data_IF_861737492221
#
_entry.id   IF_861737492221
#
_cell.length_a   1.000
_cell.length_b   1.000
_cell.length_c   1.000
_cell.angle_alpha   90.00
_cell.angle_beta   90.00
_cell.angle_gamma   90.00
#
_symmetry.space_group_name_H-M   'P 1'
#
loop_
_entity.id
_entity.type
_entity.pdbx_description
1 polymer ?
#
# COMPACT_ATOMS: atom_id res chain seq x y z
N UNK A 1 -8.18 -18.06 5.62
CA UNK A 1 -7.48 -19.50 5.83
C UNK A 1 -8.56 -20.62 4.92
N UNK A 2 -9.55 -19.99 5.14
CA UNK A 2 -10.35 -21.31 3.74
C UNK A 2 -9.95 -21.46 2.13
N UNK A 3 -9.65 -20.36 1.67
CA UNK A 3 -9.24 -19.68 0.38
C UNK A 3 -8.16 -20.15 0.22
N UNK A 4 -7.52 -20.31 1.21
CA UNK A 4 -5.72 -21.10 0.98
C UNK A 4 -5.58 -22.45 1.12
N UNK A 5 -6.60 -23.12 2.30
CA UNK A 5 -6.79 -24.17 2.01
C UNK A 5 -7.71 -25.26 0.79
N UNK A 6 -8.30 -24.07 0.26
CA UNK A 6 -9.03 -24.67 -0.85
C UNK A 6 -7.61 -24.58 -2.16
N UNK A 7 -7.00 -23.75 -2.37
CA UNK A 7 -5.85 -23.56 -3.25
C UNK A 7 -4.78 -24.42 -3.11
N UNK A 8 -4.51 -25.12 -1.44
CA UNK A 8 -3.15 -25.92 -1.58
C UNK A 8 -4.21 -27.23 -2.08
N UNK A 9 -5.69 -27.37 -1.43
CA UNK A 9 -6.55 -28.74 -2.00
C UNK A 9 -6.29 -28.78 -3.67
N UNK A 10 -6.85 -27.77 -3.97
CA UNK A 10 -6.84 -27.74 -5.75
C UNK A 10 -5.72 -27.61 -6.59
N UNK A 11 -4.43 -27.68 -5.61
CA UNK A 11 -3.22 -27.44 -6.30
C UNK A 11 -3.24 -26.03 -7.09
N UNK A 12 -3.94 -25.05 -6.76
CA UNK A 12 -4.00 -23.40 -7.45
C UNK A 12 -2.66 -22.79 -7.25
N UNK A 13 -2.31 -22.18 -7.73
CA UNK A 13 -1.17 -20.59 -7.42
C UNK A 13 -2.41 -19.55 -7.69
N UNK A 14 -2.19 -19.19 -6.68
CA UNK A 14 -3.10 -17.82 -6.15
C UNK A 14 -2.16 -16.38 -6.08
N UNK A 15 -2.66 -15.42 -6.92
CA UNK A 15 -1.87 -14.51 -6.89
C UNK A 15 -2.64 -12.64 -6.20
N UNK A 16 -2.15 -12.09 -5.48
CA UNK A 16 -3.11 -11.23 -5.09
C UNK A 16 -2.54 -9.69 -5.50
N UNK A 17 -2.73 -9.10 -6.41
CA UNK A 17 -2.28 -7.69 -7.33
C UNK A 17 -1.82 -6.61 -6.26
N UNK A 18 -1.01 -6.77 -5.81
CA UNK A 18 -0.17 -5.44 -5.07
C UNK A 18 0.86 -5.10 -5.99
N UNK A 19 0.18 -4.29 -6.88
CA UNK A 19 0.53 -3.70 -7.75
C UNK A 19 1.88 -2.95 -7.69
N UNK A 20 1.67 -2.35 -6.45
CA UNK A 20 2.99 -1.46 -5.85
C UNK A 20 4.24 -1.95 -5.61
N UNK A 21 4.70 -3.79 -5.63
CA UNK A 21 5.76 -4.51 -5.33
C UNK A 21 6.24 -4.45 -6.88
N UNK A 22 5.44 -3.93 -7.98
CA UNK A 22 5.97 -4.02 -9.11
C UNK A 22 6.65 -2.90 -9.61
N UNK A 23 6.25 -2.00 -9.28
CA UNK A 23 6.83 -1.05 -9.02
C UNK A 23 8.04 -0.50 -9.13
N UNK A 24 9.26 -0.16 -10.01
CA UNK A 24 10.44 0.28 -10.21
C UNK A 24 11.78 0.43 -9.27
N UNK A 25 10.27 1.91 -8.71
CA UNK A 25 11.07 2.78 -7.44
C UNK A 25 10.86 1.79 -6.52
N UNK A 26 9.42 1.31 -6.49
CA UNK A 26 9.64 0.76 -4.82
C UNK A 26 10.20 -0.84 -4.86
N UNK A 27 10.66 -0.81 -5.59
CA UNK A 27 11.99 -2.41 -5.81
C UNK A 27 12.86 -1.77 -5.93
N UNK A 28 13.47 -0.41 -6.09
CA UNK A 28 14.76 0.03 -5.71
C UNK A 28 14.78 0.61 -4.29
N UNK A 29 13.32 0.91 -3.96
CA UNK A 29 13.22 1.14 -2.45
C UNK A 29 13.44 -0.04 -1.68
N UNK A 30 13.15 -1.41 -1.87
CA UNK A 30 13.63 -2.44 -1.38
C UNK A 30 14.75 -2.84 -1.39
N UNK A 31 15.71 -2.95 -2.17
CA UNK A 31 16.79 -2.89 -2.32
C UNK A 31 17.58 -2.23 -1.16
N UNK A 32 17.57 -1.24 -1.17
CA UNK A 32 18.09 -0.15 -0.54
C UNK A 32 18.00 -0.40 0.77
N UNK A 33 16.88 -0.68 0.99
CA UNK A 33 16.42 -1.06 2.82
C UNK A 33 16.85 -2.39 3.20
N UNK A 34 16.53 -3.39 2.27
CA UNK A 34 17.60 -4.78 2.71
C UNK A 34 18.71 -4.63 2.45
N UNK A 35 19.43 -3.65 1.69
CA UNK A 35 21.03 -3.54 1.89
C UNK A 35 21.26 -2.89 3.22
N UNK A 36 20.43 -2.10 3.88
CA UNK A 36 20.82 -1.22 5.11
C UNK A 36 21.05 -0.17 4.82
N UNK A 37 20.71 0.49 4.01
CA UNK A 37 21.15 2.20 3.77
C UNK A 37 20.96 3.44 4.23
N UNK A 38 19.38 2.61 5.00
CA UNK A 38 18.91 3.36 6.28
C UNK A 38 19.85 3.46 7.50
N UNK A 39 19.97 1.98 7.43
CA UNK A 39 20.31 1.53 9.18
C UNK A 39 19.06 0.64 9.40
N UNK A 40 19.22 0.94 11.35
CA UNK A 40 17.75 0.22 11.61
C UNK A 40 16.82 1.30 11.68
N UNK A 41 15.75 1.68 10.84
CA UNK A 41 14.78 2.02 10.96
C UNK A 41 14.19 2.44 12.55
N UNK A 42 14.09 3.92 12.77
CA UNK A 42 13.41 4.45 14.19
C UNK A 42 11.83 4.68 14.17
N UNK A 43 11.55 5.31 12.76
CA UNK A 43 10.13 5.96 12.46
C UNK A 43 9.77 5.43 11.40
N UNK A 44 8.68 4.74 10.85
CA UNK A 44 7.41 5.38 9.40
C UNK A 44 6.69 6.12 9.54
N UNK A 45 6.99 6.55 8.35
CA UNK A 45 5.24 7.28 8.12
C UNK A 45 4.75 7.41 6.36
N UNK A 46 3.34 6.44 6.87
CA UNK A 46 2.82 6.55 5.49
C UNK A 46 1.24 7.63 5.08
N UNK A 47 2.29 7.99 4.37
CA UNK A 47 0.68 9.09 4.14
C UNK A 47 0.14 9.11 2.36
N UNK A 48 -1.05 8.57 2.54
CA UNK A 48 -1.78 8.67 1.07
C UNK A 48 -3.21 9.08 1.45
N UNK A 49 -3.16 10.68 0.97
CA UNK A 49 -4.02 11.82 0.84
C UNK A 49 -4.39 12.38 -0.47
N UNK A 50 -5.80 11.89 -0.95
CA UNK A 50 -6.52 12.27 -2.47
C UNK A 50 -7.75 12.64 -1.76
N UNK A 51 -8.05 13.37 -2.99
CA UNK A 51 -9.49 14.19 -2.63
C UNK A 51 -10.27 13.13 -3.97
N UNK A 52 -10.22 11.90 -4.23
CA UNK A 52 -10.86 10.90 -5.20
C UNK A 52 -12.16 11.05 -4.94
N UNK A 53 -12.69 11.19 -3.41
CA UNK A 53 -14.20 11.15 -2.83
C UNK A 53 -14.57 12.28 -2.22
N UNK A 54 -13.73 13.42 -2.63
CA UNK A 54 -13.92 14.65 -1.58
C UNK A 54 -15.43 15.51 -2.32
N UNK A 55 -15.91 14.86 -3.53
CA UNK A 55 -17.20 15.76 -4.06
C UNK A 55 -18.64 14.93 -3.32
N UNK A 56 -19.26 15.41 -3.17
CA UNK A 56 -20.65 14.65 -2.12
C UNK A 56 -21.16 14.42 -3.10
N UNK A 57 -21.39 15.31 -4.49
CA UNK A 57 -22.69 14.84 -5.40
C UNK A 57 -21.80 13.79 -6.43
N UNK A 58 -21.15 12.77 -6.35
CA UNK A 58 -20.67 11.72 -6.83
C UNK A 58 -21.55 10.19 -5.90
N UNK A 59 -21.76 9.22 -6.84
CA UNK A 59 -22.72 8.47 -6.90
C UNK A 59 -22.36 7.39 -5.71
N UNK A 60 -23.35 6.75 -4.72
CA UNK A 60 -22.98 6.10 -3.73
C UNK A 60 -22.57 4.90 -4.64
N UNK A 61 -21.84 4.01 -3.94
CA UNK A 61 -21.12 2.53 -4.52
C UNK A 61 -20.49 1.77 -3.41
N UNK A 62 -19.93 0.59 -3.84
CA UNK A 62 -19.63 -0.29 -2.62
C UNK A 62 -18.39 0.59 -1.71
N UNK A 63 -17.84 1.54 -2.57
CA UNK A 63 -17.20 2.09 -1.69
C UNK A 63 -17.23 2.94 -0.68
N UNK A 64 -18.85 3.39 -0.31
CA UNK A 64 -19.74 3.70 0.41
C UNK A 64 -20.05 2.82 1.58
N UNK A 65 -20.09 1.38 1.48
CA UNK A 65 -20.41 0.11 2.14
C UNK A 65 -19.07 -0.34 2.74
N UNK A 66 -19.51 -0.08 4.09
CA UNK A 66 -18.17 -1.02 5.25
C UNK A 66 -18.24 -2.60 4.97
N UNK A 67 -19.30 -3.04 4.65
CA UNK A 67 -19.72 -4.50 4.60
C UNK A 67 -19.47 -4.88 2.90
N UNK A 68 -19.25 -4.01 2.26
CA UNK A 68 -18.88 -4.61 1.06
C UNK A 68 -17.35 -4.46 0.64
N UNK A 69 -16.85 -3.61 2.27
CA UNK A 69 -15.22 -3.87 1.94
C UNK A 69 -14.75 -2.20 1.37
N UNK A 70 -15.68 -1.14 1.51
CA UNK A 70 -15.32 0.06 1.14
C UNK A 70 -14.55 0.58 2.34
N UNK A 71 -14.77 2.33 1.63
CA UNK A 71 -13.74 2.89 3.23
C UNK A 71 -12.39 3.11 2.54
N UNK A 72 -11.64 4.02 3.37
CA UNK A 72 -9.91 4.26 2.87
C UNK A 72 -9.27 3.03 3.21
N UNK A 73 -9.54 2.75 4.31
CA UNK A 73 -9.16 1.08 4.35
C UNK A 73 -9.04 0.19 3.96
N UNK A 74 -10.19 -0.22 3.49
CA UNK A 74 -10.62 -1.45 2.21
C UNK A 74 -9.95 -0.90 1.35
N UNK A 75 -10.19 0.26 0.52
CA UNK A 75 -9.53 0.27 -0.39
C UNK A 75 -8.02 0.59 -0.73
N UNK A 76 -7.73 1.64 0.22
CA UNK A 76 -6.20 1.88 0.08
C UNK A 76 -5.20 1.51 1.20
N UNK A 77 -6.42 1.22 2.68
CA UNK A 77 -5.26 0.39 3.58
C UNK A 77 -4.48 -1.03 2.96
N UNK A 78 -5.18 -1.80 2.10
CA UNK A 78 -4.86 -3.50 2.08
C UNK A 78 -3.49 -2.90 1.00
N UNK A 79 -3.44 -1.53 0.17
CA UNK A 79 -2.28 -1.31 -0.44
C UNK A 79 -0.40 -1.11 0.94
N UNK A 80 -1.64 -0.23 1.09
CA UNK A 80 -0.59 0.59 2.78
C UNK A 80 0.71 -0.48 3.66
N UNK A 81 -0.98 -1.52 4.47
CA UNK A 81 -0.36 -2.56 4.74
C UNK A 81 0.68 -3.22 4.10
N UNK A 82 0.00 -3.77 3.22
CA UNK A 82 1.48 -5.12 2.13
C UNK A 82 2.54 -3.83 1.96
N UNK A 83 2.35 -2.96 1.44
CA UNK A 83 3.45 -2.14 1.28
C UNK A 83 4.54 -1.93 2.30
N UNK A 84 4.31 -1.79 3.57
CA UNK A 84 4.78 -1.72 5.17
C UNK A 84 5.27 -2.83 5.12
N UNK A 85 4.32 -4.13 5.28
CA UNK A 85 4.32 -5.51 5.50
C UNK A 85 6.04 -5.94 4.63
N UNK A 86 5.94 -5.87 3.34
CA UNK A 86 6.97 -6.20 2.37
C UNK A 86 8.26 -5.22 2.57
N UNK A 87 8.52 -3.75 2.51
CA UNK A 87 9.50 -3.06 2.61
C UNK A 87 10.31 -3.23 3.91
N UNK A 88 9.45 -3.01 4.83
CA UNK A 88 9.59 -2.96 6.39
C UNK A 88 9.62 -4.58 7.29
N UNK A 89 8.29 -5.10 7.42
CA UNK A 89 8.38 -6.48 7.93
C UNK A 89 7.06 -6.56 8.82
N UNK A 90 6.60 -7.46 9.10
CA UNK A 90 5.31 -7.59 9.62
C UNK A 90 4.55 -6.60 10.51
N UNK A 91 3.32 -6.10 10.36
CA UNK A 91 2.36 -5.53 11.17
C UNK A 91 1.79 -5.50 12.66
N UNK A 92 2.21 -4.83 13.81
CA UNK A 92 2.08 -5.92 14.64
C UNK A 92 0.31 -5.11 15.33
N UNK A 93 0.52 -4.24 16.62
CA UNK A 93 -0.41 -3.83 16.90
C UNK A 93 -1.00 -2.35 16.29
N UNK A 94 -2.13 -2.56 15.73
CA UNK A 94 -3.22 -1.70 15.26
C UNK A 94 -4.27 -0.56 16.19
N UNK A 95 -4.28 0.74 16.27
CA UNK A 95 -4.80 1.85 16.89
C UNK A 95 -5.66 2.90 15.63
N UNK A 96 -6.51 2.99 15.65
CA UNK A 96 -6.81 3.83 14.47
C UNK A 96 -8.07 4.78 15.15
N UNK A 97 -8.07 6.41 14.52
CA UNK A 97 -8.76 7.25 14.50
C UNK A 97 -9.79 6.95 13.35
N UNK A 98 -10.68 6.61 12.48
CA UNK A 98 -11.48 6.39 12.04
C UNK A 98 -13.02 7.87 11.43
N UNK A 99 -12.96 8.52 10.61
CA UNK A 99 -13.99 9.33 10.27
C UNK A 99 -15.02 9.38 8.88
N UNK A 100 -16.14 9.89 9.30
CA UNK A 100 -17.05 9.65 8.12
C UNK A 100 -16.97 10.93 7.13
N UNK A 101 -15.88 11.95 6.79
CA UNK A 101 -16.82 13.16 5.97
C UNK A 101 -17.82 13.65 5.51
N UNK A 102 -18.16 12.78 5.00
CA UNK A 102 -19.32 12.99 3.88
C UNK A 102 -20.70 11.99 4.34
N UNK A 103 -21.45 12.19 4.89
CA UNK A 103 -22.20 10.85 5.74
C UNK A 103 -23.50 9.73 4.29
N UNK A 104 -23.53 11.31 3.36
CA UNK A 104 -24.55 10.78 2.77
C UNK A 104 -24.19 10.69 0.97
N UNK A 105 -24.88 10.44 0.08
CA UNK A 105 -24.58 10.34 -1.34
C UNK A 105 -25.51 9.64 -2.22
N UNK A 106 -25.57 10.24 -2.97
CA UNK A 106 -26.44 10.07 -4.19
C UNK A 106 -26.68 8.91 -4.37
N UNK A 107 -27.60 8.01 -3.81
CA UNK A 107 -28.05 6.28 -4.69
C UNK A 107 -28.62 6.71 -5.53
N UNK A 108 -28.98 5.22 -6.70
CA UNK A 108 -29.13 4.98 -8.19
C UNK A 108 -30.36 5.10 -8.40
N UNK A 109 -31.36 5.67 -7.19
CA UNK A 109 -32.60 5.95 -7.73
C UNK A 109 -32.62 7.69 -7.35
N UNK A 110 -31.31 8.13 -7.16
CA UNK A 110 -31.26 9.59 -6.94
C UNK A 110 -31.44 10.43 -5.61
N UNK A 111 -32.13 9.23 -4.42
CA UNK A 111 -32.16 9.21 -3.06
C UNK A 111 -30.86 9.34 -2.30
N UNK A 112 -30.74 10.01 -1.08
CA UNK A 112 -29.30 10.66 -0.58
C UNK A 112 -29.69 8.99 0.56
N UNK A 113 -28.50 8.45 0.18
CA UNK A 113 -28.00 7.12 0.80
C UNK A 113 -26.84 7.34 1.94
N UNK A 114 -27.05 6.58 3.46
CA UNK A 114 -25.89 6.60 4.27
C UNK A 114 -24.79 6.10 3.93
N UNK A 115 -23.56 6.53 3.93
CA UNK A 115 -21.96 5.98 3.97
C UNK A 115 -21.54 5.54 5.70
N UNK A 116 -21.03 4.18 5.78
CA UNK A 116 -20.95 4.23 6.78
C UNK A 116 -19.16 3.51 6.73
N UNK A 117 -18.85 3.69 5.61
CA UNK A 117 -17.46 3.17 5.18
C UNK A 117 -16.66 4.53 5.49
N UNK A 118 -15.47 4.63 6.28
CA UNK A 118 -14.64 5.67 6.98
C UNK A 118 -14.11 6.22 5.37
N UNK A 119 -13.89 7.44 5.45
CA UNK A 119 -13.31 8.45 4.56
C UNK A 119 -12.31 9.13 4.65
N UNK A 120 -11.84 8.79 6.07
CA UNK A 120 -10.27 9.19 6.73
C UNK A 120 -9.77 8.08 7.62
N UNK A 121 -8.56 8.00 7.63
CA UNK A 121 -8.23 6.81 8.74
C UNK A 121 -6.75 7.41 9.35
N UNK A 122 -6.71 7.79 10.52
CA UNK A 122 -5.19 8.30 11.37
C UNK A 122 -4.90 6.90 11.84
N UNK A 123 -4.11 6.05 11.73
CA UNK A 123 -3.76 4.55 12.40
C UNK A 123 -2.26 4.87 12.79
N UNK A 124 -1.54 4.14 13.66
CA UNK A 124 -0.83 4.06 14.72
C UNK A 124 -0.98 2.46 15.05
N UNK A 125 0.82 2.51 14.41
CA UNK A 125 1.23 0.91 14.57
C UNK A 125 2.77 0.70 14.80
N UNK A 126 2.77 -1.13 15.05
CA UNK A 126 4.53 -1.03 14.99
C UNK A 126 5.01 -2.01 13.68
N UNK A 127 5.80 -2.14 12.95
CA UNK A 127 6.17 -2.82 11.81
C UNK A 127 7.46 -3.48 13.22
N UNK A 128 7.65 -5.07 13.07
CA UNK A 128 9.19 -5.72 12.84
C UNK A 128 10.07 -6.34 12.31
N UNK A 129 10.81 -4.60 12.16
CA UNK A 129 12.06 -4.58 11.13
C UNK A 129 12.59 -5.56 10.73
N UNK A 130 12.78 -6.20 9.39
CA UNK A 130 12.87 -7.44 8.59
C UNK A 130 12.30 -8.71 9.33
N UNK A 131 11.45 -8.55 9.86
CA UNK A 131 10.69 -9.66 10.75
C UNK A 131 11.20 -10.23 12.42
N UNK A 132 12.45 -9.62 12.54
CA UNK A 132 13.00 -9.60 14.16
C UNK A 132 12.05 -8.90 14.65
N UNK A 133 11.52 -9.76 15.94
CA UNK A 133 10.89 -9.52 16.88
C UNK A 133 11.25 -8.86 18.46
N UNK A 134 12.53 -8.89 18.27
CA UNK A 134 13.14 -7.67 18.86
C UNK A 134 13.62 -6.29 18.97
N UNK A 135 12.98 -6.06 17.26
CA UNK A 135 13.20 -4.75 16.29
C UNK A 135 11.50 -4.39 15.86
N UNK A 136 11.14 -3.59 17.00
CA UNK A 136 10.17 -2.70 17.14
C UNK A 136 9.57 -1.66 16.49
N UNK A 137 9.53 -0.99 15.34
CA UNK A 137 9.25 0.33 14.64
C UNK A 137 7.91 0.57 14.62
N UNK A 138 8.10 2.18 15.39
CA UNK A 138 6.68 3.04 15.38
C UNK A 138 6.45 3.04 13.91
N UNK A 139 4.97 3.20 13.46
CA UNK A 139 4.96 3.46 12.04
C UNK A 139 3.15 4.45 12.03
N UNK A 140 3.31 5.30 11.48
CA UNK A 140 2.10 6.46 11.24
C UNK A 140 1.75 6.26 9.88
N UNK A 141 0.09 5.75 9.88
CA UNK A 141 -0.57 5.89 8.45
C UNK A 141 -1.34 6.89 8.60
N UNK A 142 -1.52 7.72 7.37
CA UNK A 142 -2.62 8.92 7.30
C UNK A 142 -3.15 8.18 6.04
N UNK A 143 -4.44 7.56 6.21
CA UNK A 143 -5.04 7.59 4.92
C UNK A 143 -6.79 8.70 4.76
N UNK A 144 -6.95 8.97 3.34
CA UNK A 144 -7.66 9.61 3.02
C UNK A 144 -8.20 9.72 1.76
N UNK A 145 -9.94 10.05 1.49
CA UNK A 145 -10.00 9.99 0.21
C UNK A 145 -10.66 11.23 0.08
N UNK A 146 -10.73 11.72 0.65
CA UNK A 146 -11.11 13.46 0.77
C UNK A 146 -10.83 14.36 1.50
N UNK A 147 -9.15 14.69 1.29
CA UNK A 147 -8.10 15.73 1.26
C UNK A 147 -8.00 16.27 -0.20
N UNK A 148 -8.74 17.54 0.15
CA UNK A 148 -8.68 18.39 -0.72
C UNK A 148 -7.16 18.70 -1.41
N UNK A 149 -6.71 18.97 -2.22
CA UNK A 149 -5.02 19.30 -2.57
C UNK A 149 -4.51 17.91 -1.95
N UNK A 150 -4.69 17.29 -2.12
CA UNK A 150 -3.83 16.04 -0.88
C UNK A 150 -2.66 15.75 -1.71
N UNK A 151 -1.50 15.61 -1.01
CA UNK A 151 0.29 15.64 -2.07
C UNK A 151 -0.02 13.88 -2.05
N UNK A 152 -1.12 13.53 -2.37
CA UNK A 152 -0.79 11.96 -3.00
C UNK A 152 -0.26 10.40 -2.20
N UNK A 153 0.97 9.93 -2.42
CA UNK A 153 0.91 9.25 -1.33
C UNK A 153 2.64 9.06 -1.54
N UNK A 154 3.29 9.01 -0.15
CA UNK A 154 4.24 9.43 0.97
C UNK A 154 5.01 8.34 1.57
N UNK A 155 5.75 7.71 1.20
CA UNK A 155 6.59 6.79 2.65
C UNK A 155 8.13 7.32 2.79
N UNK A 156 8.05 7.76 4.39
CA UNK A 156 9.23 7.84 5.21
C UNK A 156 9.97 7.19 5.79
N UNK A 157 11.05 6.87 5.41
CA UNK A 157 11.62 5.87 6.82
C UNK A 157 13.33 6.43 7.44
N UNK A 158 13.34 6.64 8.79
CA UNK A 158 13.99 7.34 9.06
C UNK A 158 14.50 6.57 10.03
N UNK A 159 16.45 6.44 9.66
CA UNK A 159 16.96 5.60 10.38
C UNK A 159 18.27 5.44 10.82
N UNK A 160 18.64 4.77 11.52
CA UNK A 160 20.31 5.41 12.24
C UNK A 160 21.29 5.37 11.31
N UNK A 161 21.17 5.27 10.16
CA UNK A 161 21.92 5.88 8.94
C UNK A 161 21.78 6.81 8.39
N UNK A 162 20.52 7.02 7.67
CA UNK A 162 19.61 7.86 7.36
C UNK A 162 18.21 8.12 6.80
N UNK A 163 17.81 8.50 6.15
CA UNK A 163 16.37 9.05 5.65
C UNK A 163 16.10 8.27 3.72
N UNK A 164 14.94 7.40 3.59
CA UNK A 164 14.60 7.05 2.39
C UNK A 164 13.16 7.90 2.35
N UNK A 165 13.08 8.32 1.36
CA UNK A 165 11.69 9.11 1.43
C UNK A 165 11.02 8.52 -0.47
N UNK A 166 10.09 7.81 -0.24
CA UNK A 166 8.90 7.57 -1.86
C UNK A 166 7.96 8.10 -1.55
N UNK A 167 8.12 8.37 -3.03
CA UNK A 167 6.07 9.39 -3.22
C UNK A 167 5.79 9.55 -4.39
N UNK A 168 4.61 9.97 -4.44
CA UNK A 168 3.96 10.26 -5.83
C UNK A 168 3.01 11.44 -5.92
N UNK A 169 2.49 12.57 -6.02
CA UNK A 169 1.67 13.23 -6.45
C UNK A 169 0.56 12.96 -7.65
N UNK A 170 1.25 12.16 -8.35
CA UNK A 170 0.37 11.33 -9.66
C UNK A 170 0.40 9.63 -9.48
N UNK A 171 -0.85 9.61 -8.98
CA UNK A 171 -0.88 8.24 -8.98
C UNK A 171 -1.62 7.68 -10.06
N UNK A 172 -1.62 8.03 -11.06
CA UNK A 172 -1.80 7.48 -12.66
C UNK A 172 -0.79 6.88 -13.46
N UNK A 173 0.81 7.35 -13.28
CA UNK A 173 1.51 7.28 -14.01
C UNK A 173 2.36 6.62 -12.93
N UNK A 174 2.91 4.88 -12.69
CA UNK A 174 3.70 4.24 -11.99
C UNK A 174 4.89 4.37 -12.65
N UNK A 175 5.08 4.41 -14.07
CA UNK A 175 6.44 4.66 -14.63
C UNK A 175 7.62 6.04 -13.94
N UNK A 176 6.92 6.82 -14.46
CA UNK A 176 6.97 8.28 -14.29
C UNK A 176 7.03 9.32 -12.85
N UNK A 177 5.54 9.01 -12.29
CA UNK A 177 4.74 9.77 -11.19
C UNK A 177 5.60 9.57 -10.14
N UNK A 178 6.03 8.43 -9.67
CA UNK A 178 7.14 8.10 -8.24
C UNK A 178 8.40 8.59 -8.44
N UNK A 179 8.80 9.04 -7.10
CA UNK A 179 9.83 9.29 -7.00
C UNK A 179 10.66 9.08 -5.50
N UNK A 180 12.35 8.47 -5.78
CA UNK A 180 13.29 8.04 -4.60
C UNK A 180 14.11 8.78 -4.14
N UNK A 181 14.52 9.31 -3.02
CA UNK A 181 15.36 9.90 -2.03
C UNK A 181 16.06 8.94 -1.56
N UNK A 182 17.08 9.49 -1.08
CA UNK A 182 18.02 8.77 -0.04
C UNK A 182 19.01 9.66 0.34
N UNK A 183 19.11 10.17 2.29
CA UNK A 183 20.43 10.48 2.68
C UNK A 183 21.04 10.00 3.34
N UNK A 184 22.42 9.59 3.76
CA UNK A 184 22.75 9.55 5.06
C UNK A 184 23.10 10.26 5.98
N UNK A 185 23.25 9.73 6.96
CA UNK A 185 22.89 10.90 8.52
C UNK A 185 23.71 11.85 8.02
N UNK A 186 23.42 13.16 8.43
CA UNK A 186 24.11 14.16 7.75
C UNK A 186 24.31 15.26 6.64
N UNK A 187 23.97 14.16 5.48
CA UNK A 187 23.85 14.42 4.19
C UNK A 187 22.49 15.09 3.88
N UNK A 188 22.76 15.45 2.95
CA UNK A 188 21.08 16.14 1.74
C UNK A 188 20.72 15.10 1.17
N UNK A 189 19.12 15.22 0.93
CA UNK A 189 18.65 13.96 0.45
C UNK A 189 18.57 14.29 -1.29
N UNK A 190 19.29 13.57 -1.71
CA UNK A 190 19.32 13.17 -3.00
C UNK A 190 18.37 11.93 -4.11
N UNK A 191 18.05 12.44 -5.10
CA UNK A 191 17.36 12.24 -5.97
C UNK A 191 17.66 10.83 -6.48
N UNK A 192 17.22 8.86 -6.28
CA UNK A 192 18.00 8.13 -6.34
C UNK A 192 16.90 7.62 -8.27
N UNK A 193 17.96 7.21 -8.78
CA UNK A 193 16.89 5.88 -9.77
C UNK A 193 16.90 4.68 -10.05
N UNK A 194 15.68 4.02 -10.68
CA UNK A 194 15.78 2.48 -9.92
C UNK A 194 17.28 2.01 -11.14
N UNK A 195 16.97 1.17 -10.71
CA UNK A 195 18.39 0.51 -11.76
C UNK A 195 17.48 0.01 -12.42
N UNK A 196 18.43 -0.15 -13.89
CA UNK A 196 18.41 -0.65 -15.26
C UNK A 196 17.86 -2.00 -15.31
N UNK A 197 17.68 -3.03 -14.30
CA UNK A 197 16.95 -4.51 -14.91
C UNK A 197 15.71 -4.16 -13.73
N UNK A 198 15.11 -2.91 -13.29
CA UNK A 198 14.11 -3.56 -12.89
C UNK A 198 13.21 -2.32 -13.36
N UNK A 199 13.65 -1.79 -14.85
CA UNK A 199 12.81 -1.18 -15.58
C UNK A 199 11.15 -1.99 -16.46
N UNK A 200 10.11 -1.44 -16.47
CA UNK A 200 9.26 -2.21 -17.52
C UNK A 200 10.09 -2.82 -18.69
N UNK A 201 9.99 -3.43 -19.36
CA UNK A 201 10.24 -4.11 -20.25
C UNK A 201 9.03 -3.39 -21.62
N UNK A 202 8.13 -3.39 -21.22
CA UNK A 202 6.53 -2.65 -21.94
C UNK A 202 5.94 -1.52 -21.10
N UNK A 203 5.80 -0.84 -21.27
CA UNK A 203 4.86 0.58 -21.00
C UNK A 203 3.59 0.95 -21.87
N UNK A 204 2.43 1.29 -21.30
CA UNK A 204 1.21 1.74 -22.27
C UNK A 204 0.54 2.82 -22.17
N UNK A 205 -0.01 3.56 -22.10
CA UNK A 205 -0.53 4.77 -21.94
C UNK A 205 -1.47 5.30 -20.62
N UNK A 206 -1.97 4.03 -19.85
CA UNK A 206 -2.26 4.16 -18.57
C UNK A 206 -0.95 3.63 -18.05
N UNK A 207 -0.20 4.24 -17.18
CA UNK A 207 1.07 3.83 -16.54
C UNK A 207 1.02 2.59 -15.34
N UNK A 208 -0.52 2.50 -14.80
CA UNK A 208 -1.07 1.31 -14.26
C UNK A 208 -0.96 0.33 -14.62
N UNK A 209 -0.89 -0.14 -15.86
CA UNK A 209 -1.06 -1.31 -16.67
C UNK A 209 0.46 -2.21 -16.27
N UNK A 210 1.71 -1.21 -16.62
CA UNK A 210 2.88 -2.09 -16.64
C UNK A 210 2.90 -2.98 -15.21
N UNK A 211 2.86 -2.52 -14.26
CA UNK A 211 3.25 -2.82 -12.89
C UNK A 211 1.96 -4.13 -12.61
N UNK A 212 0.78 -3.99 -13.28
CA UNK A 212 -0.26 -5.55 -13.01
C UNK A 212 0.19 -6.35 -13.60
N UNK A 213 0.95 -5.93 -15.51
CA UNK A 213 1.06 -6.71 -16.81
C UNK A 213 2.30 -7.64 -15.54
N UNK A 214 3.65 -6.56 -15.01
CA UNK A 214 4.82 -7.29 -14.04
C UNK A 214 3.83 -8.68 -13.28
N UNK A 215 3.12 -8.09 -12.27
CA UNK A 215 2.64 -8.99 -11.27
C UNK A 215 2.14 -10.45 -12.05
N UNK A 216 1.20 -10.14 -13.24
CA UNK A 216 0.49 -11.52 -14.29
C UNK A 216 2.01 -12.40 -14.70
N UNK A 217 3.10 -11.87 -14.59
CA UNK A 217 3.64 -12.25 -15.48
C UNK A 217 4.73 -13.32 -14.56
N UNK A 218 4.79 -12.60 -13.10
CA UNK A 218 5.39 -13.30 -11.72
C UNK A 218 4.06 -14.63 -11.72
N UNK A 219 2.53 -14.46 -11.77
CA UNK A 219 2.03 -15.53 -11.20
C UNK A 219 2.45 -16.32 -12.28
N UNK A 220 2.24 -16.34 -14.21
CA UNK A 220 2.81 -17.56 -14.59
C UNK A 220 3.73 -17.89 -14.45
N UNK A 221 5.00 -17.63 -14.23
CA UNK A 221 6.68 -17.98 -13.70
C UNK A 221 5.60 -19.32 -12.57
N UNK A 222 5.12 -18.97 -11.59
CA UNK A 222 4.88 -19.17 -10.56
C UNK A 222 4.31 -20.84 -10.79
N UNK A 223 3.57 -20.48 -11.77
CA UNK A 223 2.59 -21.62 -12.06
C UNK A 223 3.14 -23.11 -12.88
N UNK A 224 4.73 -22.18 -13.92
CA UNK A 224 5.24 -23.04 -14.63
C UNK A 224 6.55 -23.59 -13.78
N UNK A 225 7.05 -22.90 -12.62
CA UNK A 225 7.92 -23.27 -11.72
C UNK A 225 7.39 -23.93 -10.83
N UNK A 226 6.45 -24.20 -10.32
CA UNK A 226 5.64 -24.79 -9.21
C UNK A 226 5.74 -23.98 -8.26
N UNK A 227 6.76 -23.26 -8.18
CA UNK A 227 7.26 -22.34 -6.66
C UNK A 227 5.66 -21.15 -6.40
N UNK A 228 5.69 -20.44 -5.13
CA UNK A 228 4.50 -20.16 -4.62
C UNK A 228 4.79 -18.61 -5.18
N UNK A 229 3.42 -18.24 -5.45
CA UNK A 229 3.64 -16.57 -5.34
C UNK A 229 3.35 -15.84 -4.22
N UNK A 230 4.37 -14.94 -4.93
CA UNK A 230 4.36 -13.42 -3.79
C UNK A 230 4.58 -12.38 -4.92
N UNK A 231 3.83 -11.50 -4.18
CA UNK A 231 2.56 -11.46 -3.65
C UNK A 231 1.14 -12.62 -3.83
N UNK A 232 0.99 -13.35 -3.13
CA UNK A 232 -0.27 -14.33 -2.38
C UNK A 232 -0.79 -14.19 -1.78
N UNK A 233 -1.52 -15.90 -1.22
CA UNK A 233 -2.82 -15.44 -0.18
C UNK A 233 -2.15 -14.97 1.41
N UNK A 234 -1.09 -15.31 1.53
CA UNK A 234 -0.51 -15.03 2.55
C UNK A 234 -0.32 -13.41 2.91
N UNK A 235 0.29 -12.54 1.96
CA UNK A 235 0.50 -10.90 2.15
C UNK A 235 -1.63 -10.88 1.83
N UNK A 236 -2.23 -11.45 0.93
CA UNK A 236 -3.76 -10.88 1.21
C UNK A 236 -4.33 -11.04 2.70
N UNK A 237 -4.26 -12.12 3.03
CA UNK A 237 -4.65 -12.33 4.51
C UNK A 237 -3.37 -11.39 5.41
N UNK A 238 -2.12 -11.24 5.72
CA UNK A 238 -1.79 -10.38 6.58
C UNK A 238 -2.08 -9.08 6.68
N UNK A 239 -2.42 -8.00 5.76
CA UNK A 239 -3.04 -7.10 4.92
C UNK A 239 -4.29 -6.96 5.43
N UNK A 240 -4.96 -8.12 5.23
CA UNK A 240 -6.87 -7.52 5.72
C UNK A 240 -6.90 -7.71 7.27
N UNK A 241 -5.82 -8.36 7.94
CA UNK A 241 -5.58 -8.59 9.26
C UNK A 241 -5.78 -7.07 10.02
N UNK A 242 -4.37 -6.42 9.02
CA UNK A 242 -4.66 -5.35 9.95
C UNK A 242 -5.56 -4.41 9.06
N UNK A 243 -5.88 -4.32 8.28
CA UNK A 243 -7.41 -3.65 7.93
C UNK A 243 -8.39 -3.84 8.93
N UNK A 244 -8.98 -4.97 9.28
CA UNK A 244 -9.77 -5.34 9.88
C UNK A 244 -9.43 -4.76 11.53
N UNK A 245 -8.43 -4.89 11.82
CA UNK A 245 -7.53 -4.35 13.13
C UNK A 245 -7.43 -2.53 13.39
N UNK A 246 -7.42 -2.14 12.28
CA UNK A 246 -7.95 -0.66 11.96
C UNK A 246 -9.29 -0.38 12.22
N UNK A 247 -10.17 -1.07 11.17
CA UNK A 247 -11.67 -0.97 10.78
C UNK A 247 -12.45 -0.85 12.35
N UNK A 248 -11.98 -2.05 13.46
CA UNK A 248 -12.36 -2.16 14.30
C UNK A 248 -12.33 -1.26 15.68
N UNK A 249 -11.58 -0.48 15.64
CA UNK A 249 -11.15 1.01 16.79
C UNK A 249 -12.16 2.12 16.55
#
# INVERSE_FOLDING_TARGET
MELQRLALRQQRSVAVDYEYRAVPLFMQAERLLRSGAVGTPWLVKLDWLMSSRADASRGWSWYSDRKAGGGVIGALGTHAFDTLAWLIGPVGAVQALNSVSIPERPGPDGAMTAVDAEDVALIQTTLSWQGRSDCSVPAQVNLASVARNGRGCWLEVYGSKGTLILGSENQKDYVHGFSLWLASSGEPLRSIQADADLAFPTTWSDGRVAPVARIQGWWAESMRSGQPMIPGLMEGVASRLACDAAASN
#
